data_IF_815459664126
#
_entry.id   IF_815459664126
#
_cell.length_a   1.000
_cell.length_b   1.000
_cell.length_c   1.000
_cell.angle_alpha   90.00
_cell.angle_beta   90.00
_cell.angle_gamma   90.00
#
_symmetry.space_group_name_H-M   'P 1'
#
loop_
_entity.id
_entity.type
_entity.pdbx_description
1 polymer ?
#
# COMPACT_ATOMS: atom_id res chain seq x y z
N UNK A 1 -23.51 -30.51 -7.82
CA UNK A 1 -23.78 -29.56 -7.32
C UNK A 1 -25.43 -29.10 -8.16
N UNK A 2 -26.50 -28.96 -7.59
CA UNK A 2 -27.49 -28.80 -8.01
C UNK A 2 -27.78 -27.49 -9.15
N UNK A 3 -28.79 -27.50 -9.56
CA UNK A 3 -28.81 -26.51 -11.15
C UNK A 3 -29.31 -24.90 -10.11
N UNK A 4 -29.92 -24.82 -9.01
CA UNK A 4 -30.11 -24.11 -8.09
C UNK A 4 -28.48 -22.90 -7.84
N UNK A 5 -27.39 -23.97 -7.41
CA UNK A 5 -26.49 -23.22 -7.04
C UNK A 5 -25.14 -23.12 -7.81
N UNK A 6 -25.64 -23.63 -9.17
CA UNK A 6 -24.97 -22.60 -10.06
C UNK A 6 -25.49 -21.33 -10.80
N UNK A 7 -26.84 -21.29 -10.80
CA UNK A 7 -27.43 -19.91 -10.79
C UNK A 7 -27.01 -19.07 -9.73
N UNK A 8 -27.40 -19.50 -8.79
CA UNK A 8 -26.36 -18.45 -7.44
C UNK A 8 -24.95 -18.24 -7.20
N UNK A 9 -24.35 -19.20 -7.97
CA UNK A 9 -22.96 -18.55 -8.10
C UNK A 9 -22.71 -17.73 -9.44
N UNK A 10 -23.15 -18.32 -10.48
CA UNK A 10 -23.54 -17.02 -11.54
C UNK A 10 -23.76 -15.96 -11.08
N UNK A 11 -25.03 -15.54 -10.55
CA UNK A 11 -25.05 -14.08 -10.07
C UNK A 11 -24.56 -13.68 -9.13
N UNK A 12 -23.85 -14.11 -8.58
CA UNK A 12 -22.84 -13.65 -7.57
C UNK A 12 -21.30 -13.34 -8.17
N UNK A 13 -21.33 -14.04 -9.30
CA UNK A 13 -20.07 -13.53 -10.32
C UNK A 13 -20.18 -12.64 -11.25
N UNK A 14 -21.13 -12.04 -11.53
CA UNK A 14 -21.73 -10.99 -12.07
C UNK A 14 -21.99 -10.09 -11.31
N UNK A 15 -21.90 -9.60 -9.88
CA UNK A 15 -22.56 -8.63 -9.70
C UNK A 15 -20.79 -8.51 -8.94
N UNK A 16 -20.42 -9.76 -8.49
CA UNK A 16 -18.55 -9.01 -8.26
C UNK A 16 -17.59 -8.78 -9.25
N UNK A 17 -17.89 -8.99 -11.07
CA UNK A 17 -17.47 -8.74 -11.81
C UNK A 17 -18.12 -7.13 -11.91
N UNK A 18 -19.37 -6.76 -11.96
CA UNK A 18 -20.21 -5.17 -11.96
C UNK A 18 -19.35 -4.19 -10.97
N UNK A 19 -19.43 -4.60 -9.84
CA UNK A 19 -19.07 -3.99 -8.52
C UNK A 19 -17.67 -3.53 -8.48
N UNK A 20 -17.00 -4.38 -8.99
CA UNK A 20 -15.17 -4.74 -9.14
C UNK A 20 -14.78 -3.59 -10.17
N UNK A 21 -15.31 -3.76 -11.56
CA UNK A 21 -15.37 -2.89 -12.56
C UNK A 21 -15.54 -1.29 -12.20
N UNK A 22 -16.09 -1.05 -11.90
CA UNK A 22 -16.65 0.27 -10.97
C UNK A 22 -15.62 0.30 -10.04
N UNK A 23 -15.23 -0.20 -9.19
CA UNK A 23 -14.26 -0.16 -7.38
C UNK A 23 -12.95 0.28 -8.52
N UNK A 24 -12.40 -0.73 -9.33
CA UNK A 24 -11.45 -0.46 -9.50
C UNK A 24 -10.88 1.06 -10.89
N UNK A 25 -12.09 1.21 -11.59
CA UNK A 25 -12.25 2.64 -12.12
C UNK A 25 -11.98 3.68 -11.22
N UNK A 26 -12.66 3.31 -10.00
CA UNK A 26 -12.76 4.82 -9.41
C UNK A 26 -11.49 5.00 -8.23
N UNK A 27 -10.67 3.56 -8.19
CA UNK A 27 -9.52 4.00 -7.73
C UNK A 27 -8.66 4.19 -8.62
N UNK A 28 -8.30 4.31 -9.84
CA UNK A 28 -7.71 5.00 -11.03
C UNK A 28 -7.69 6.25 -10.62
N UNK A 29 -9.24 6.73 -10.60
CA UNK A 29 -9.76 7.87 -11.16
C UNK A 29 -8.41 9.25 -9.60
N UNK A 30 -9.51 8.13 -8.55
CA UNK A 30 -8.82 8.94 -7.31
C UNK A 30 -7.27 9.10 -6.74
N UNK A 31 -6.78 7.92 -7.47
CA UNK A 31 -5.21 8.00 -7.45
C UNK A 31 -4.53 7.87 -8.68
N UNK A 32 -4.96 8.82 -9.68
CA UNK A 32 -4.31 9.29 -10.31
C UNK A 32 -3.55 10.68 -10.31
N UNK A 33 -2.56 11.31 -10.73
CA UNK A 33 -1.92 12.42 -10.98
C UNK A 33 -1.83 13.17 -12.08
N UNK A 34 -2.32 14.32 -12.47
CA UNK A 34 -2.46 15.00 -14.12
C UNK A 34 -1.30 15.31 -14.43
N UNK A 35 -0.98 15.01 -15.27
CA UNK A 35 0.72 15.14 -15.59
C UNK A 35 0.16 16.73 -16.93
N UNK A 36 0.98 17.12 -16.46
CA UNK A 36 0.74 18.56 -17.19
C UNK A 36 2.33 18.77 -17.66
N UNK A 37 2.19 18.91 -19.20
CA UNK A 37 3.39 19.24 -20.17
C UNK A 37 3.23 19.57 -21.37
N UNK A 38 4.42 20.65 -21.07
CA UNK A 38 4.72 21.25 -22.81
C UNK A 38 5.91 21.39 -22.90
N UNK A 39 6.73 21.55 -24.83
CA UNK A 39 7.93 22.29 -25.04
C UNK A 39 8.05 23.62 -24.99
N UNK A 40 9.16 23.87 -23.81
CA UNK A 40 9.58 24.91 -24.07
C UNK A 40 10.88 25.45 -25.16
N UNK A 41 10.88 26.51 -25.70
CA UNK A 41 12.14 27.27 -26.32
C UNK A 41 12.41 28.32 -25.63
N UNK A 42 13.81 28.74 -25.07
CA UNK A 42 13.94 29.98 -24.51
C UNK A 42 15.56 30.40 -24.70
N UNK A 43 16.01 31.43 -25.09
CA UNK A 43 17.19 32.06 -25.32
C UNK A 43 18.59 31.83 -24.00
N UNK A 44 17.63 31.82 -22.99
CA UNK A 44 18.26 32.05 -21.73
C UNK A 44 18.16 31.03 -21.20
N UNK A 45 19.17 30.39 -20.05
CA UNK A 45 18.87 29.10 -18.95
C UNK A 45 17.98 29.76 -17.36
N UNK A 46 16.87 29.16 -17.19
CA UNK A 46 15.70 29.89 -16.55
C UNK A 46 15.21 28.76 -15.64
N UNK A 47 14.66 28.99 -14.41
CA UNK A 47 13.57 27.88 -13.79
C UNK A 47 12.06 28.30 -14.05
N UNK A 48 11.23 27.43 -14.46
CA UNK A 48 10.24 27.35 -14.94
C UNK A 48 9.59 26.61 -13.71
N UNK A 49 8.40 27.72 -13.20
CA UNK A 49 7.45 27.19 -12.52
C UNK A 49 6.38 26.87 -12.47
N UNK A 50 5.49 25.82 -12.14
CA UNK A 50 4.15 25.71 -12.12
C UNK A 50 3.99 25.94 -10.90
N UNK A 51 2.69 26.44 -10.77
CA UNK A 51 1.39 26.73 -9.52
C UNK A 51 -0.16 26.23 -10.11
N UNK A 52 -0.21 25.28 -8.75
CA UNK A 52 -1.29 25.01 -8.90
C UNK A 52 -2.38 25.47 -7.89
N UNK A 53 -3.67 25.37 -8.20
CA UNK A 53 -4.87 25.67 -6.74
C UNK A 53 -5.85 24.67 -7.09
N UNK A 54 -6.17 24.32 -5.62
CA UNK A 54 -7.35 22.85 -5.13
C UNK A 54 -8.50 23.54 -4.69
N UNK A 55 -9.27 22.87 -4.64
CA UNK A 55 -10.91 23.44 -4.34
C UNK A 55 -10.13 24.00 -2.49
N UNK A 56 -9.85 22.97 -1.48
CA UNK A 56 -9.01 23.32 -0.23
C UNK A 56 -8.13 24.03 0.14
N UNK A 57 -7.92 25.05 -1.09
CA UNK A 57 -6.78 26.37 -0.43
C UNK A 57 -7.22 27.42 -0.59
N UNK A 58 -8.26 28.12 -0.56
CA UNK A 58 -8.83 29.39 -0.75
C UNK A 58 -8.58 30.30 -2.17
N UNK A 59 -7.83 29.91 -2.77
CA UNK A 59 -7.72 30.96 -3.79
C UNK A 59 -6.52 31.46 -4.24
N UNK A 60 -5.65 31.11 -2.95
CA UNK A 60 -4.23 32.18 -2.69
C UNK A 60 -3.18 31.11 -3.28
N UNK A 61 -2.13 31.67 -3.81
CA UNK A 61 -0.96 31.19 -4.54
C UNK A 61 0.29 30.93 -3.33
N UNK A 62 0.68 29.63 -3.26
CA UNK A 62 1.71 29.17 -2.22
C UNK A 62 2.98 28.28 -2.91
N UNK A 63 4.02 28.82 -2.41
CA UNK A 63 5.45 28.64 -2.60
C UNK A 63 5.34 26.53 -2.61
N UNK A 64 4.49 26.32 -1.30
CA UNK A 64 4.14 24.50 -1.03
C UNK A 64 3.58 24.07 -2.44
N UNK A 65 2.69 24.81 -2.93
CA UNK A 65 1.83 24.14 -4.32
C UNK A 65 2.24 24.74 -5.45
N UNK A 66 3.95 24.83 -5.53
CA UNK A 66 4.57 24.66 -7.06
C UNK A 66 5.19 23.45 -7.36
N UNK A 67 5.89 23.38 -8.09
CA UNK A 67 6.53 22.54 -9.05
C UNK A 67 7.75 23.01 -10.24
N UNK A 68 9.01 23.00 -9.51
CA UNK A 68 10.16 23.86 -10.29
C UNK A 68 10.85 22.72 -11.48
N UNK A 69 11.22 23.51 -12.51
CA UNK A 69 12.01 22.20 -13.14
C UNK A 69 13.04 23.41 -14.56
N UNK A 70 14.57 23.20 -14.18
CA UNK A 70 15.14 24.21 -15.08
C UNK A 70 15.38 23.90 -16.19
N UNK A 71 15.04 24.97 -16.77
CA UNK A 71 15.31 24.96 -18.77
C UNK A 71 16.49 25.54 -18.68
N UNK A 72 17.84 24.27 -18.87
CA UNK A 72 19.15 24.23 -19.43
C UNK A 72 19.86 24.26 -20.55
N UNK A 73 18.68 24.39 -21.41
CA UNK A 73 19.38 23.82 -22.95
C UNK A 73 18.87 25.12 -23.82
N UNK A 74 19.25 26.38 -23.33
CA UNK A 74 19.22 27.70 -24.48
C UNK A 74 18.93 27.58 -25.78
N UNK A 75 17.94 28.06 -26.24
CA UNK A 75 17.62 27.80 -28.06
C UNK A 75 17.63 26.48 -28.55
N UNK A 76 17.37 25.84 -27.79
CA UNK A 76 16.66 24.04 -27.99
C UNK A 76 15.78 23.70 -27.49
N UNK A 77 14.54 22.76 -28.21
CA UNK A 77 12.88 23.02 -27.22
C UNK A 77 13.37 21.67 -26.43
N UNK A 78 13.14 21.59 -25.27
CA UNK A 78 13.08 20.56 -23.87
C UNK A 78 11.40 20.74 -23.70
N UNK A 79 11.29 19.64 -23.30
CA UNK A 79 9.98 18.94 -22.94
C UNK A 79 9.99 18.92 -21.24
N UNK A 80 8.89 19.89 -20.81
CA UNK A 80 8.99 20.31 -19.75
C UNK A 80 7.54 19.45 -18.57
N UNK A 81 7.59 19.01 -17.70
CA UNK A 81 6.26 17.61 -17.74
C UNK A 81 5.84 18.00 -16.05
N UNK A 82 5.07 18.47 -15.84
CA UNK A 82 4.55 18.89 -13.96
C UNK A 82 3.42 17.93 -13.55
N UNK A 83 3.83 17.00 -12.71
CA UNK A 83 2.81 16.28 -11.46
C UNK A 83 2.01 17.17 -10.89
N UNK A 84 0.55 17.08 -11.34
CA UNK A 84 -0.33 18.21 -10.27
C UNK A 84 -1.48 16.98 -9.90
N UNK A 85 -1.58 17.98 -8.67
CA UNK A 85 -3.27 17.33 -8.49
C UNK A 85 -4.75 16.99 -9.39
N UNK A 86 -5.02 15.72 -9.03
CA UNK A 86 -6.43 15.50 -10.12
C UNK A 86 -8.05 16.57 -9.83
N UNK A 87 -7.69 17.30 -8.83
CA UNK A 87 -8.63 18.42 -8.62
C UNK A 87 -8.12 19.61 -8.69
N UNK A 88 -6.94 20.09 -9.75
CA UNK A 88 -6.57 20.74 -9.93
C UNK A 88 -7.47 21.83 -10.69
N UNK A 89 -7.91 23.07 -9.82
CA UNK A 89 -8.82 24.05 -11.12
C UNK A 89 -8.45 24.95 -12.03
N UNK A 90 -6.81 25.78 -11.26
CA UNK A 90 -6.14 26.63 -11.83
C UNK A 90 -4.94 26.24 -12.02
N UNK A 91 -4.37 26.45 -13.09
CA UNK A 91 -2.75 26.55 -13.21
C UNK A 91 -2.15 28.22 -13.32
N UNK A 92 -1.01 28.42 -12.93
CA UNK A 92 -0.31 29.50 -13.21
C UNK A 92 1.03 29.08 -13.35
N UNK A 93 1.87 29.61 -14.87
CA UNK A 93 2.72 28.88 -15.25
C UNK A 93 3.64 30.41 -15.38
N UNK A 94 5.28 30.02 -14.61
CA UNK A 94 5.84 31.84 -14.65
C UNK A 94 6.79 30.98 -15.13
N UNK A 95 7.56 31.87 -16.41
CA UNK A 95 7.89 31.61 -17.27
C UNK A 95 9.41 32.20 -16.98
N UNK A 96 10.15 31.82 -15.78
CA UNK A 96 11.54 32.45 -15.58
C UNK A 96 11.44 33.73 -14.66
N UNK A 97 12.79 34.08 -14.58
CA UNK A 97 12.76 35.86 -13.81
C UNK A 97 13.48 36.36 -14.87
N UNK A 98 13.74 36.28 -15.92
CA UNK A 98 14.74 37.20 -17.33
C UNK A 98 13.81 37.77 -18.52
N UNK A 99 13.95 38.60 -18.60
CA UNK A 99 13.41 39.00 -20.18
C UNK A 99 13.77 38.17 -21.46
N UNK A 100 13.02 37.50 -21.97
CA UNK A 100 13.26 37.03 -23.14
C UNK A 100 12.16 36.59 -24.13
N UNK A 101 11.73 36.20 -25.11
CA UNK A 101 11.10 35.75 -26.03
C UNK A 101 10.93 34.42 -25.60
N UNK A 102 9.89 33.52 -25.35
CA UNK A 102 9.83 32.33 -24.96
C UNK A 102 8.61 31.54 -26.03
N UNK A 103 9.17 30.72 -26.45
CA UNK A 103 8.41 29.44 -27.35
C UNK A 103 8.04 28.69 -26.33
N UNK A 104 5.96 28.27 -26.41
CA UNK A 104 5.35 27.35 -26.01
C UNK A 104 5.04 25.85 -27.01
N UNK A 105 5.20 25.16 -26.94
CA UNK A 105 4.06 24.33 -28.00
C UNK A 105 4.01 22.94 -27.40
N UNK A 106 3.00 22.13 -28.36
CA UNK A 106 2.83 20.57 -27.75
C UNK A 106 2.21 20.48 -26.24
N UNK A 107 1.29 21.69 -25.69
CA UNK A 107 0.86 21.74 -24.30
C UNK A 107 0.22 20.15 -24.66
N UNK A 108 0.01 19.70 -23.88
CA UNK A 108 -0.77 18.23 -23.01
C UNK A 108 -0.65 17.88 -21.63
N UNK A 109 -2.23 17.36 -21.28
CA UNK A 109 -2.36 17.24 -19.82
C UNK A 109 -2.80 15.72 -20.10
N UNK A 110 -2.29 14.88 -19.21
CA UNK A 110 -2.65 12.86 -19.33
C UNK A 110 -2.54 12.62 -17.71
N UNK A 111 -3.75 11.82 -17.35
CA UNK A 111 -4.06 11.29 -16.57
C UNK A 111 -4.64 10.21 -17.02
N UNK A 112 -6.17 9.86 -16.71
CA UNK A 112 -6.51 7.97 -17.56
C UNK A 112 -6.35 8.00 -18.69
N UNK A 113 -6.76 9.62 -19.82
CA UNK A 113 -6.51 9.62 -21.20
C UNK A 113 -5.12 11.03 -21.08
N UNK A 114 -4.96 10.64 -22.78
CA UNK A 114 -3.73 12.47 -23.11
C UNK A 114 -5.42 12.82 -24.00
N UNK A 115 -5.24 14.06 -23.56
CA UNK A 115 -5.61 15.65 -24.24
C UNK A 115 -4.76 16.32 -24.54
N UNK A 116 -4.43 16.81 -26.26
CA UNK A 116 -3.62 17.88 -26.21
C UNK A 116 -4.80 19.35 -26.23
N UNK A 117 -3.73 20.46 -25.53
CA UNK A 117 -4.26 21.48 -24.86
C UNK A 117 -4.42 22.56 -26.08
N UNK A 118 -5.47 22.46 -26.45
CA UNK A 118 -5.37 23.73 -27.48
C UNK A 118 -5.48 25.12 -27.05
N UNK A 119 -4.32 25.52 -26.83
CA UNK A 119 -3.96 26.60 -26.73
C UNK A 119 -4.51 27.57 -26.93
N UNK A 120 -4.83 27.80 -28.10
CA UNK A 120 -6.09 28.50 -29.03
C UNK A 120 -7.25 29.33 -28.22
N UNK A 121 -7.69 28.16 -27.83
CA UNK A 121 -9.19 28.58 -27.07
C UNK A 121 -8.91 28.72 -25.27
N UNK A 122 -7.51 28.76 -24.74
CA UNK A 122 -8.01 29.21 -23.57
C UNK A 122 -7.89 30.52 -23.10
N UNK A 123 -8.88 30.58 -22.22
CA UNK A 123 -9.10 32.11 -22.13
C UNK A 123 -7.62 32.16 -20.81
N UNK A 124 -6.62 33.42 -21.38
CA UNK A 124 -5.29 33.40 -20.36
C UNK A 124 -5.49 34.34 -19.84
N UNK A 125 -4.99 34.82 -18.45
CA UNK A 125 -4.81 36.27 -17.91
C UNK A 125 -3.43 35.69 -17.89
N UNK A 126 -2.74 36.97 -17.69
CA UNK A 126 -1.26 37.42 -18.02
C UNK A 126 -0.80 38.33 -17.20
N UNK A 127 0.36 38.23 -16.64
CA UNK A 127 1.00 39.63 -15.40
C UNK A 127 2.31 39.42 -16.59
N UNK A 128 2.85 41.01 -16.06
CA UNK A 128 4.86 41.33 -16.93
C UNK A 128 4.82 40.45 -18.44
N UNK A 129 3.46 40.07 -19.10
CA UNK A 129 3.93 38.97 -20.24
C UNK A 129 3.08 39.56 -21.30
N UNK A 130 3.48 39.74 -22.86
CA UNK A 130 2.68 39.72 -23.36
C UNK A 130 2.57 38.60 -25.04
N UNK A 131 1.47 38.86 -25.17
CA UNK A 131 1.24 37.01 -26.31
C UNK A 131 1.40 37.30 -27.20
N UNK A 132 2.23 37.16 -28.55
CA UNK A 132 2.48 37.76 -29.00
C UNK A 132 1.83 37.05 -30.85
N UNK A 133 2.31 35.52 -30.51
CA UNK A 133 1.26 34.86 -30.99
C UNK A 133 0.87 33.82 -30.53
N UNK A 134 -0.86 33.41 -30.79
CA UNK A 134 -1.08 32.10 -29.80
C UNK A 134 -2.22 31.12 -31.47
N UNK A 135 -1.40 30.42 -31.95
CA UNK A 135 -1.68 29.36 -33.03
C UNK A 135 -1.06 28.05 -33.42
N UNK A 136 -1.60 27.17 -33.76
CA UNK A 136 -1.12 25.86 -34.17
C UNK A 136 -0.31 25.07 -32.97
N UNK A 137 -1.09 24.93 -31.76
CA UNK A 137 -0.30 24.91 -30.77
C UNK A 137 0.54 25.15 -30.11
N UNK A 138 0.73 26.48 -30.49
CA UNK A 138 1.89 27.27 -30.40
C UNK A 138 1.36 28.39 -29.82
N UNK A 139 2.62 29.05 -28.62
CA UNK A 139 2.57 30.25 -28.09
C UNK A 139 3.55 31.07 -27.83
N UNK A 140 3.81 32.21 -28.63
CA UNK A 140 5.04 33.23 -28.51
C UNK A 140 4.72 34.10 -27.53
N UNK A 141 5.50 34.04 -26.79
CA UNK A 141 5.33 34.81 -25.67
C UNK A 141 6.68 35.90 -25.00
N UNK A 142 6.41 36.87 -24.90
CA UNK A 142 7.24 38.23 -24.86
C UNK A 142 7.35 38.36 -23.29
N UNK A 143 8.45 37.60 -22.52
CA UNK A 143 8.71 37.93 -20.84
C UNK A 143 8.97 39.68 -20.82
N UNK A 144 8.36 40.47 -20.60
CA UNK A 144 8.91 42.05 -20.22
C UNK A 144 9.04 42.56 -18.65
N UNK A 145 9.31 41.75 -17.49
CA UNK A 145 9.26 41.88 -16.40
C UNK A 145 10.24 40.88 -15.28
N UNK A 146 9.88 40.77 -14.46
CA UNK A 146 10.73 40.29 -12.70
C UNK A 146 9.77 39.30 -12.76
N UNK A 147 8.62 38.77 -12.94
CA UNK A 147 7.55 38.20 -12.50
C UNK A 147 6.67 38.17 -13.63
N UNK A 148 7.09 37.24 -14.75
CA UNK A 148 6.33 37.19 -16.00
C UNK A 148 5.92 35.34 -15.98
N UNK A 149 4.42 35.73 -15.89
CA UNK A 149 3.13 34.15 -16.29
C UNK A 149 1.98 34.64 -16.66
N UNK A 150 1.71 33.56 -16.83
CA UNK A 150 0.15 33.04 -16.88
C UNK A 150 -0.50 32.13 -16.35
N UNK A 151 -1.74 33.00 -16.43
CA UNK A 151 -3.07 31.82 -15.56
C UNK A 151 -3.83 31.48 -16.87
N UNK A 152 -4.25 30.28 -16.33
CA UNK A 152 -5.91 29.92 -17.06
C UNK A 152 -6.53 28.52 -16.41
N UNK A 153 -7.62 28.59 -16.62
CA UNK A 153 -8.39 27.47 -16.15
C UNK A 153 -8.59 26.18 -16.55
N UNK A 154 -8.19 25.26 -15.48
CA UNK A 154 -7.69 23.81 -15.83
C UNK A 154 -8.75 22.78 -15.47
N UNK A 155 -9.85 23.19 -15.07
CA UNK A 155 -11.13 22.20 -14.53
C UNK A 155 -11.77 21.46 -15.50
N UNK A 156 -12.30 22.14 -17.28
CA UNK A 156 -11.92 21.62 -18.41
C UNK A 156 -11.54 20.64 -18.91
N UNK A 157 -10.25 20.98 -18.82
CA UNK A 157 -9.12 20.17 -19.27
C UNK A 157 -8.91 18.47 -18.64
N UNK A 158 -9.17 18.79 -16.89
CA UNK A 158 -9.00 18.03 -16.18
C UNK A 158 -10.18 16.69 -16.18
N UNK A 159 -11.28 17.23 -16.25
CA UNK A 159 -12.24 16.29 -16.56
C UNK A 159 -12.67 15.80 -17.98
N UNK A 160 -12.47 16.09 -18.54
CA UNK A 160 -12.13 16.01 -19.92
C UNK A 160 -10.89 14.44 -19.96
N UNK A 161 -10.26 14.94 -19.46
CA UNK A 161 -8.57 13.48 -19.05
C UNK A 161 -9.00 12.38 -18.43
N UNK A 162 -10.01 12.94 -17.61
CA UNK A 162 -10.57 11.97 -16.44
C UNK A 162 -11.77 11.07 -16.83
N UNK A 163 -12.60 11.61 -17.75
CA UNK A 163 -14.02 10.99 -18.29
C UNK A 163 -13.40 10.55 -19.88
N UNK A 164 -12.02 10.72 -20.91
CA UNK A 164 -11.63 10.17 -21.88
C UNK A 164 -11.15 8.80 -21.25
N UNK A 165 -11.63 8.26 -22.26
CA UNK A 165 -11.67 6.68 -23.14
C UNK A 165 -10.21 6.14 -22.98
N UNK A 166 -9.64 5.85 -22.30
CA UNK A 166 -8.63 4.69 -22.59
C UNK A 166 -9.12 3.63 -22.66
N UNK A 167 -8.21 2.48 -23.92
CA UNK A 167 -8.58 1.15 -24.48
C UNK A 167 -8.00 0.82 -23.18
N UNK A 168 -6.86 1.02 -23.24
CA UNK A 168 -5.64 0.46 -22.02
C UNK A 168 -6.59 0.16 -20.38
N UNK A 169 -6.43 0.96 -20.03
CA UNK A 169 -7.68 0.87 -18.87
C UNK A 169 -8.69 -0.02 -18.66
N UNK A 170 -10.04 0.07 -19.80
CA UNK A 170 -10.56 -0.35 -20.07
C UNK A 170 -10.23 -1.46 -20.06
N UNK A 171 -9.55 -2.15 -20.79
CA UNK A 171 -8.81 -3.74 -20.63
C UNK A 171 -8.37 -4.20 -19.61
N UNK A 172 -7.57 -3.40 -18.85
CA UNK A 172 -7.04 -3.95 -17.78
C UNK A 172 -8.23 -3.65 -16.50
N UNK A 173 -9.10 -2.73 -16.31
CA UNK A 173 -10.67 -3.06 -15.81
C UNK A 173 -11.18 -4.56 -15.64
N UNK A 174 -11.62 -4.71 -17.19
CA UNK A 174 -12.20 -6.08 -17.03
C UNK A 174 -11.35 -7.12 -17.28
N UNK A 175 -10.02 -7.27 -16.96
CA UNK A 175 -9.53 -8.13 -16.72
C UNK A 175 -8.80 -8.40 -15.34
N UNK A 176 -9.14 -7.48 -14.88
CA UNK A 176 -8.94 -6.90 -12.55
C UNK A 176 -10.27 -7.91 -12.92
N UNK A 177 -11.73 -7.23 -13.30
CA UNK A 177 -12.66 -7.49 -12.69
C UNK A 177 -13.17 -9.03 -12.73
N UNK A 178 -12.86 -9.57 -14.14
CA UNK A 178 -12.58 -10.98 -14.67
C UNK A 178 -11.85 -12.08 -13.05
N UNK A 179 -11.04 -11.19 -12.82
CA UNK A 179 -10.15 -12.34 -11.81
C UNK A 179 -11.03 -12.27 -10.50
N UNK A 180 -11.17 -11.35 -10.17
CA UNK A 180 -12.16 -10.80 -9.10
C UNK A 180 -13.27 -11.60 -8.70
N UNK A 181 -13.75 -11.59 -10.21
CA UNK A 181 -15.48 -12.21 -9.97
C UNK A 181 -15.05 -13.73 -9.48
N UNK A 182 -13.74 -14.52 -11.06
CA UNK A 182 -13.63 -15.77 -10.78
C UNK A 182 -13.01 -16.27 -9.34
N UNK A 183 -12.21 -15.30 -8.77
CA UNK A 183 -11.78 -15.66 -7.08
C UNK A 183 -13.10 -15.12 -6.15
N UNK A 184 -14.38 -14.39 -6.38
CA UNK A 184 -15.31 -14.31 -5.39
C UNK A 184 -15.99 -16.00 -5.77
N UNK A 185 -16.29 -16.48 -6.69
CA UNK A 185 -17.04 -17.22 -7.06
C UNK A 185 -16.54 -18.28 -6.33
N UNK A 186 -15.32 -18.67 -6.57
CA UNK A 186 -14.44 -19.71 -6.06
C UNK A 186 -14.67 -19.72 -4.37
N UNK A 187 -14.14 -18.49 -3.81
CA UNK A 187 -14.60 -18.37 -2.05
C UNK A 187 -16.15 -19.05 -1.96
N UNK A 188 -16.95 -18.17 -2.73
CA UNK A 188 -18.44 -18.32 -2.27
C UNK A 188 -18.92 -20.21 -2.35
N UNK A 189 -18.43 -20.47 -3.10
CA UNK A 189 -18.30 -22.28 -3.68
C UNK A 189 -17.70 -22.70 -2.83
N UNK A 190 -16.73 -22.88 -2.11
CA UNK A 190 -16.08 -23.19 -1.00
C UNK A 190 -16.16 -22.89 0.78
N UNK A 191 -17.31 -21.47 0.55
CA UNK A 191 -17.40 -20.64 1.60
C UNK A 191 -17.92 -22.12 3.35
N UNK A 192 -18.68 -22.52 2.90
CA UNK A 192 -18.97 -23.58 3.88
C UNK A 192 -18.34 -24.54 4.36
N UNK A 193 -17.08 -24.84 3.84
CA UNK A 193 -15.75 -25.72 4.24
C UNK A 193 -15.20 -24.89 4.85
N UNK A 194 -14.83 -23.70 5.08
CA UNK A 194 -14.07 -22.64 5.12
C UNK A 194 -14.61 -22.39 6.84
N UNK A 195 -16.16 -21.96 6.61
CA UNK A 195 -16.83 -21.63 7.99
C UNK A 195 -16.78 -22.83 8.78
N UNK A 196 -16.64 -24.17 8.64
CA UNK A 196 -16.76 -25.59 9.21
C UNK A 196 -15.21 -25.47 10.33
N UNK A 197 -14.23 -24.20 9.64
CA UNK A 197 -13.46 -24.43 10.55
C UNK A 197 -13.57 -23.91 12.09
N UNK A 198 -14.38 -23.00 12.14
CA UNK A 198 -14.42 -21.59 13.15
C UNK A 198 -15.10 -22.29 14.51
N UNK A 199 -15.88 -23.16 14.28
CA UNK A 199 -16.66 -24.00 15.23
C UNK A 199 -15.37 -24.74 15.96
N UNK A 200 -14.63 -26.05 15.73
CA UNK A 200 -13.71 -26.40 16.14
C UNK A 200 -12.66 -25.76 16.54
N UNK A 201 -12.09 -24.73 16.03
CA UNK A 201 -11.48 -23.10 16.78
C UNK A 201 -12.09 -22.86 18.44
N UNK A 202 -13.31 -22.40 17.85
CA UNK A 202 -13.62 -21.80 18.71
C UNK A 202 -14.16 -23.06 20.61
N UNK A 203 -14.53 -24.02 20.02
CA UNK A 203 -14.68 -25.15 21.33
C UNK A 203 -13.52 -25.45 21.81
N UNK A 204 -12.21 -25.11 21.67
CA UNK A 204 -11.07 -25.68 21.85
C UNK A 204 -10.28 -24.68 22.25
N UNK A 205 -10.37 -22.90 22.17
CA UNK A 205 -9.45 -21.89 22.48
C UNK A 205 -8.67 -21.91 23.75
N UNK A 206 -9.28 -22.81 24.51
CA UNK A 206 -8.72 -22.99 26.01
C UNK A 206 -7.67 -23.55 26.15
N UNK A 207 -7.47 -24.62 24.88
CA UNK A 207 -6.41 -25.51 24.57
C UNK A 207 -5.58 -25.35 23.88
N UNK A 208 -6.51 -24.27 23.16
CA UNK A 208 -4.93 -23.68 21.70
C UNK A 208 -4.33 -22.62 22.86
N UNK A 209 -4.97 -21.81 23.76
CA UNK A 209 -4.14 -20.71 24.28
C UNK A 209 -3.74 -21.18 25.48
N UNK A 210 -3.51 -22.76 26.39
CA UNK A 210 -2.97 -23.28 27.41
C UNK A 210 -1.29 -23.80 26.41
N UNK A 211 -1.72 -24.34 24.97
CA UNK A 211 -0.50 -24.69 24.49
C UNK A 211 0.38 -23.83 23.92
N UNK A 212 -0.38 -22.21 23.34
CA UNK A 212 0.05 -21.02 23.10
C UNK A 212 1.29 -20.51 24.32
N UNK A 213 0.45 -20.74 25.40
CA UNK A 213 1.60 -20.32 26.81
C UNK A 213 2.97 -21.32 26.81
N UNK A 214 2.46 -22.58 26.57
CA UNK A 214 3.49 -23.55 26.77
C UNK A 214 4.67 -23.41 25.38
N UNK A 215 4.05 -23.48 24.49
CA UNK A 215 4.72 -22.83 23.28
C UNK A 215 6.13 -21.57 23.67
N UNK A 216 5.76 -20.74 23.97
CA UNK A 216 6.32 -19.41 24.77
C UNK A 216 7.59 -20.10 25.19
N UNK A 217 6.56 -20.60 26.49
CA UNK A 217 7.64 -20.99 27.46
C UNK A 217 8.81 -21.70 27.04
N UNK A 218 8.65 -22.84 26.43
CA UNK A 218 9.48 -23.74 25.79
C UNK A 218 10.35 -22.84 24.84
N UNK A 219 9.89 -21.99 23.97
CA UNK A 219 10.89 -21.62 23.05
C UNK A 219 12.46 -21.02 23.81
N UNK A 220 12.29 -20.51 25.17
CA UNK A 220 13.11 -19.97 26.15
C UNK A 220 13.66 -20.54 27.21
N UNK A 221 13.26 -21.62 27.17
CA UNK A 221 13.25 -23.01 28.26
C UNK A 221 14.59 -23.31 28.50
N UNK A 222 15.70 -23.40 27.47
CA UNK A 222 16.94 -23.88 27.25
C UNK A 222 18.38 -23.07 27.42
N UNK A 223 17.90 -22.02 27.43
CA UNK A 223 18.54 -20.02 27.09
C UNK A 223 18.97 -19.56 28.43
N UNK A 224 20.16 -19.57 28.74
CA UNK A 224 20.72 -18.52 30.17
C UNK A 224 19.50 -17.24 30.06
N UNK A 225 19.21 -16.55 29.33
CA UNK A 225 18.79 -15.09 28.78
C UNK A 225 17.48 -15.31 29.12
N UNK A 226 16.76 -16.60 28.60
CA UNK A 226 15.36 -17.03 28.58
C UNK A 226 14.37 -16.17 27.65
N UNK A 227 13.79 -15.68 28.28
CA UNK A 227 12.56 -14.64 27.48
C UNK A 227 13.30 -13.52 26.86
N UNK A 228 14.23 -13.16 27.47
CA UNK A 228 14.84 -12.11 27.46
C UNK A 228 15.60 -11.48 25.92
N UNK A 229 15.81 -13.18 24.74
CA UNK A 229 16.18 -13.13 23.80
C UNK A 229 14.79 -12.98 23.07
N UNK A 230 13.95 -12.52 23.51
CA UNK A 230 12.51 -12.06 22.40
C UNK A 230 12.58 -10.86 21.79
N UNK A 231 13.13 -10.01 22.84
CA UNK A 231 13.15 -8.73 23.53
C UNK A 231 14.67 -8.03 22.90
N UNK A 232 15.56 -8.98 22.95
CA UNK A 232 16.97 -8.24 22.37
C UNK A 232 16.96 -8.14 21.83
N UNK A 233 16.96 -9.01 20.54
CA UNK A 233 16.84 -8.99 18.82
C UNK A 233 15.62 -8.43 18.56
N UNK A 234 15.05 -8.18 18.77
CA UNK A 234 14.45 -6.92 18.04
C UNK A 234 14.52 -5.81 18.06
N UNK A 235 14.86 -5.32 19.57
CA UNK A 235 15.50 -3.74 19.99
C UNK A 235 16.36 -3.53 19.57
N UNK A 236 17.34 -4.82 19.29
CA UNK A 236 19.10 -4.24 18.37
C UNK A 236 18.87 -4.05 17.20
N UNK A 237 17.89 -4.54 16.52
CA UNK A 237 17.40 -4.53 15.22
C UNK A 237 16.77 -2.66 14.94
N UNK A 238 16.15 -2.69 15.91
CA UNK A 238 15.40 -1.21 15.45
C UNK A 238 16.48 -0.22 16.34
N UNK A 239 17.44 -0.23 17.34
CA UNK A 239 18.46 0.42 17.40
C UNK A 239 19.65 0.74 16.16
N UNK A 240 19.92 -0.44 15.36
CA UNK A 240 20.28 -0.55 13.78
C UNK A 240 19.94 0.38 13.30
N UNK A 241 18.69 0.14 12.74
CA UNK A 241 18.18 0.64 11.73
C UNK A 241 18.01 2.30 11.66
N UNK A 242 17.59 2.50 13.51
CA UNK A 242 17.97 3.83 13.37
C UNK A 242 18.94 4.70 13.49
N UNK A 243 20.19 4.24 14.00
CA UNK A 243 21.30 4.52 13.97
C UNK A 243 21.56 4.78 12.12
N UNK A 244 21.75 3.83 11.61
CA UNK A 244 21.74 3.99 9.83
C UNK A 244 21.08 4.80 9.39
N UNK A 245 19.51 5.29 9.48
CA UNK A 245 18.86 5.94 8.92
C UNK A 245 19.23 7.58 9.46
N UNK A 246 18.79 7.55 10.39
CA UNK A 246 18.86 8.74 11.15
C UNK A 246 20.00 9.44 11.51
N UNK A 247 21.09 8.79 12.09
CA UNK A 247 22.33 9.23 12.30
C UNK A 247 23.73 9.18 11.16
N UNK A 248 23.63 7.72 10.46
CA UNK A 248 24.20 7.50 9.21
C UNK A 248 23.97 8.36 7.74
N UNK A 249 22.62 7.93 7.53
CA UNK A 249 22.24 8.76 5.86
C UNK A 249 21.77 9.64 6.32
N UNK A 250 21.38 10.17 7.66
CA UNK A 250 20.90 11.88 8.26
C UNK A 250 19.87 11.94 7.26
N UNK A 251 18.83 10.77 7.25
CA UNK A 251 17.50 10.89 6.28
C UNK A 251 16.42 11.85 6.86
N UNK A 252 17.22 12.51 7.34
CA UNK A 252 15.95 13.92 8.78
C UNK A 252 14.56 13.46 8.99
N UNK A 253 13.46 14.38 9.17
CA UNK A 253 12.06 14.13 9.22
C UNK A 253 11.60 13.11 7.88
N UNK A 254 10.73 12.20 8.14
CA UNK A 254 9.93 11.65 7.48
C UNK A 254 8.64 11.64 7.72
N UNK A 255 8.24 12.53 6.59
CA UNK A 255 6.62 13.32 6.69
C UNK A 255 6.73 14.27 8.10
N UNK A 256 7.40 15.11 8.54
CA UNK A 256 7.63 15.46 9.12
C UNK A 256 7.28 14.93 10.86
N UNK A 257 7.98 13.96 10.62
CA UNK A 257 7.80 13.58 11.98
C UNK A 257 9.54 12.55 12.17
N UNK A 258 10.09 12.47 13.62
CA UNK A 258 11.28 11.91 13.79
C UNK A 258 11.31 10.36 13.18
N UNK A 259 12.35 9.67 12.70
CA UNK A 259 12.37 8.89 12.01
C UNK A 259 12.06 7.10 12.85
N UNK A 260 12.46 7.98 13.96
CA UNK A 260 12.04 6.67 14.97
C UNK A 260 10.78 6.28 15.25
N UNK A 261 9.69 7.09 15.12
CA UNK A 261 8.74 6.68 15.12
C UNK A 261 7.36 6.54 13.95
N UNK A 262 8.06 7.10 12.82
CA UNK A 262 7.56 6.81 12.17
C UNK A 262 8.27 4.78 11.60
N UNK A 263 9.51 4.62 11.87
CA UNK A 263 10.03 3.39 11.54
C UNK A 263 9.51 2.19 12.80
N UNK A 264 9.23 2.50 13.76
CA UNK A 264 8.84 1.25 14.63
C UNK A 264 7.19 1.12 14.54
N UNK A 265 6.73 2.09 13.95
CA UNK A 265 5.49 2.18 13.52
C UNK A 265 5.00 0.90 12.28
N UNK A 266 5.96 0.58 11.26
CA UNK A 266 6.24 -0.21 10.22
C UNK A 266 6.86 -1.56 10.75
N UNK A 267 7.94 -1.31 11.45
CA UNK A 267 9.02 -2.65 11.51
C UNK A 267 8.11 -3.57 13.26
N UNK A 268 7.58 -3.15 13.73
CA UNK A 268 6.81 -3.74 14.68
C UNK A 268 5.63 -4.75 14.10
N UNK A 269 4.82 -4.36 13.55
CA UNK A 269 4.10 -5.45 13.06
C UNK A 269 4.43 -6.26 12.19
N UNK A 270 5.79 -5.98 11.17
CA UNK A 270 6.67 -6.85 10.92
C UNK A 270 6.74 -7.89 11.79
N UNK A 271 7.61 -7.66 12.77
CA UNK A 271 8.25 -8.41 13.10
C UNK A 271 7.30 -9.69 13.92
N UNK A 272 6.45 -9.21 14.32
CA UNK A 272 4.89 -10.13 14.60
C UNK A 272 4.66 -11.19 13.34
N UNK A 273 4.50 -10.57 12.33
CA UNK A 273 4.26 -11.48 10.78
C UNK A 273 4.85 -12.37 10.82
N UNK A 274 6.38 -11.75 10.41
CA UNK A 274 7.76 -12.77 10.23
C UNK A 274 7.91 -14.09 11.00
N UNK A 275 7.82 -13.78 12.59
CA UNK A 275 7.87 -14.99 13.50
C UNK A 275 6.36 -15.64 13.83
N UNK A 276 5.55 -14.65 13.53
CA UNK A 276 4.07 -15.83 13.34
C UNK A 276 3.74 -16.65 12.48
N UNK A 277 3.78 -16.41 11.06
CA UNK A 277 3.70 -16.84 9.75
C UNK A 277 4.77 -17.94 9.70
N UNK A 278 6.55 -17.88 10.19
CA UNK A 278 7.34 -19.02 10.06
C UNK A 278 6.94 -19.96 11.08
N UNK A 279 7.10 -19.31 12.15
CA UNK A 279 6.11 -20.80 13.37
C UNK A 279 5.02 -21.35 12.72
N UNK A 280 3.92 -20.71 12.38
CA UNK A 280 2.90 -21.18 11.83
C UNK A 280 3.26 -22.62 10.78
N UNK A 281 4.08 -22.26 9.75
CA UNK A 281 4.02 -23.06 8.74
C UNK A 281 4.36 -24.44 9.16
N UNK A 282 5.39 -24.00 10.20
CA UNK A 282 6.05 -25.24 10.77
C UNK A 282 5.13 -25.69 12.19
N UNK A 283 3.63 -25.44 12.50
CA UNK A 283 3.16 -25.93 13.41
C UNK A 283 3.01 -27.44 13.57
N UNK A 284 2.88 -28.38 12.23
CA UNK A 284 2.00 -29.44 12.10
C UNK A 284 3.68 -30.19 12.11
N UNK A 285 4.79 -29.71 12.31
CA UNK A 285 5.90 -30.47 12.15
C UNK A 285 6.68 -30.14 13.45
N UNK A 286 6.25 -29.09 14.12
CA UNK A 286 6.82 -29.35 15.32
C UNK A 286 5.93 -29.92 16.67
N UNK A 287 4.58 -30.27 16.43
CA UNK A 287 3.98 -30.98 17.02
C UNK A 287 3.42 -32.27 16.35
N UNK A 288 3.99 -32.61 15.90
CA UNK A 288 4.04 -34.08 15.07
C UNK A 288 3.50 -34.70 15.93
N UNK A 289 4.05 -34.81 16.86
CA UNK A 289 3.15 -35.87 17.96
C UNK A 289 1.82 -35.78 18.61
N UNK A 290 1.63 -34.66 18.46
CA UNK A 290 -0.22 -34.93 18.39
C UNK A 290 -1.10 -34.59 17.15
N UNK A 291 -0.17 -34.77 15.68
CA UNK A 291 -0.38 -35.15 14.87
C UNK A 291 -0.50 -36.75 14.16
N UNK A 292 0.49 -37.80 15.31
CA UNK A 292 0.31 -38.84 14.19
C UNK A 292 -0.52 -39.72 15.94
N UNK A 293 -0.86 -38.81 16.90
CA UNK A 293 -0.47 -40.02 18.40
C UNK A 293 -1.79 -39.95 19.15
N UNK A 294 -2.68 -38.52 18.71
CA UNK A 294 -4.11 -38.14 19.81
C UNK A 294 -4.62 -37.51 18.59
N UNK A 295 -6.03 -37.86 18.95
CA UNK A 295 -7.57 -36.99 18.36
C UNK A 295 -7.54 -36.00 18.50
N UNK A 296 -6.84 -35.07 17.95
CA UNK A 296 -6.27 -34.18 18.02
C UNK A 296 -7.02 -32.98 16.98
N UNK A 297 -7.79 -31.98 17.38
CA UNK A 297 -8.01 -31.02 16.28
C UNK A 297 -6.45 -30.19 15.59
N UNK A 298 -5.69 -30.86 14.55
CA UNK A 298 -4.78 -30.55 14.52
C UNK A 298 -4.86 -29.10 13.76
N UNK A 299 -5.96 -28.56 13.21
CA UNK A 299 -6.24 -27.12 12.38
C UNK A 299 -5.91 -25.86 13.53
N UNK A 300 -6.22 -26.20 15.13
CA UNK A 300 -5.18 -25.20 15.59
C UNK A 300 -4.32 -25.09 16.18
N UNK A 301 -3.04 -25.70 15.39
CA UNK A 301 -1.74 -26.28 15.33
C UNK A 301 -0.85 -24.36 15.27
N UNK A 302 -1.67 -23.90 13.87
CA UNK A 302 -0.95 -22.54 13.39
C UNK A 302 -1.69 -21.42 14.55
N UNK A 303 -2.77 -21.41 15.46
CA UNK A 303 -3.08 -20.14 15.75
C UNK A 303 -2.41 -20.67 17.47
N UNK A 304 -2.13 -21.63 17.72
CA UNK A 304 -1.21 -21.64 18.86
C UNK A 304 0.38 -21.23 18.65
N UNK A 305 0.85 -21.23 17.48
CA UNK A 305 2.15 -20.72 16.95
C UNK A 305 2.01 -18.94 16.84
N UNK A 306 0.88 -18.46 16.42
CA UNK A 306 0.25 -17.38 16.30
C UNK A 306 0.11 -16.61 17.66
N UNK A 307 -0.44 -17.68 18.63
CA UNK A 307 -0.88 -17.25 20.10
C UNK A 307 0.80 -16.78 21.23
N UNK A 308 1.23 -17.76 20.56
CA UNK A 308 2.75 -18.06 20.95
C UNK A 308 3.24 -16.83 20.97
N UNK A 309 3.86 -16.08 19.38
CA UNK A 309 4.43 -14.47 18.80
C UNK A 309 3.54 -13.82 19.51
N UNK A 310 2.27 -13.60 19.34
CA UNK A 310 1.60 -12.46 20.04
C UNK A 310 2.12 -11.66 21.17
N UNK A 311 1.99 -12.85 22.06
CA UNK A 311 3.04 -12.25 23.87
C UNK A 311 4.02 -11.32 23.68
N UNK A 312 4.97 -11.39 22.77
CA UNK A 312 6.41 -10.54 22.18
C UNK A 312 5.66 -9.29 21.62
N UNK A 313 4.45 -9.98 20.31
CA UNK A 313 3.98 -8.70 20.10
C UNK A 313 3.32 -7.59 20.93
N UNK A 314 2.20 -7.76 22.12
CA UNK A 314 2.04 -7.56 23.14
C UNK A 314 2.88 -6.43 23.79
N UNK A 315 4.00 -6.78 23.94
CA UNK A 315 4.67 -6.20 24.67
C UNK A 315 5.85 -5.13 23.80
N UNK A 316 5.93 -5.23 22.65
CA UNK A 316 6.43 -4.46 21.26
C UNK A 316 5.00 -2.96 21.37
N UNK A 317 3.80 -3.50 21.39
CA UNK A 317 2.84 -2.84 21.01
C UNK A 317 2.79 -1.40 22.65
N UNK A 318 3.30 -2.23 23.65
CA UNK A 318 3.15 -1.23 24.86
C UNK A 318 4.48 -0.37 24.91
N UNK A 319 5.66 -1.26 23.79
CA UNK A 319 6.91 -0.65 23.53
C UNK A 319 6.55 0.80 22.99
N UNK A 320 6.05 1.01 21.91
CA UNK A 320 5.34 1.84 21.09
C UNK A 320 4.97 2.76 21.67
N UNK A 321 3.67 2.58 22.51
CA UNK A 321 3.31 3.66 22.92
C UNK A 321 4.13 4.40 24.39
N UNK A 322 5.15 3.98 25.16
CA UNK A 322 6.00 4.51 25.56
C UNK A 322 7.03 5.28 24.71
N UNK A 323 7.47 5.12 23.82
CA UNK A 323 8.56 6.08 22.39
C UNK A 323 7.83 6.84 22.25
N UNK A 324 6.50 6.70 22.01
CA UNK A 324 5.63 7.66 21.56
C UNK A 324 5.22 9.05 22.36
N UNK A 325 5.18 8.24 23.81
CA UNK A 325 4.53 9.28 24.95
C UNK A 325 6.49 10.07 24.97
N UNK A 326 7.42 9.68 24.99
CA UNK A 326 8.81 10.45 25.21
C UNK A 326 8.68 11.75 24.17
N UNK A 327 8.56 11.07 22.80
CA UNK A 327 8.16 12.22 21.74
C UNK A 327 6.74 13.24 21.92
N UNK A 328 6.01 13.35 22.64
CA UNK A 328 4.98 13.86 23.23
C UNK A 328 3.72 13.67 22.15
N UNK A 329 4.11 12.28 21.39
CA UNK A 329 2.81 11.75 20.97
C UNK A 329 1.95 10.85 22.07
N UNK A 330 0.63 11.21 22.03
CA UNK A 330 -0.20 10.67 22.69
C UNK A 330 -1.43 9.95 22.04
N UNK A 331 -1.35 8.60 22.90
CA UNK A 331 -2.62 7.76 22.44
C UNK A 331 -4.27 8.66 22.38
N UNK A 332 -4.59 8.63 20.39
CA UNK A 332 -6.00 9.45 20.59
C UNK A 332 -6.79 8.22 20.18
N UNK A 333 -8.13 8.74 19.54
CA UNK A 333 -9.04 7.62 19.38
C UNK A 333 -8.79 6.68 18.01
N UNK A 334 -7.96 7.36 17.31
CA UNK A 334 -7.49 6.88 16.19
C UNK A 334 -6.75 5.28 16.51
N UNK A 335 -5.93 5.92 18.01
CA UNK A 335 -4.88 4.50 18.44
C UNK A 335 -5.84 3.11 18.64
N UNK A 336 -7.02 3.49 18.62
CA UNK A 336 -7.65 2.02 19.26
C UNK A 336 -8.06 1.07 18.02
N UNK A 337 -7.18 1.55 16.41
CA UNK A 337 -7.62 0.90 15.26
C UNK A 337 -6.07 -0.40 15.08
N UNK A 338 -4.91 0.15 16.38
CA UNK A 338 -4.29 -0.76 16.32
C UNK A 338 -4.78 -2.31 16.69
N UNK A 339 -5.84 -2.07 17.80
CA UNK A 339 -6.55 -3.26 17.85
C UNK A 339 -6.91 -4.26 16.22
N UNK A 340 -7.70 -3.00 15.55
CA UNK A 340 -8.23 -3.63 14.12
C UNK A 340 -7.03 -4.42 13.45
N UNK A 341 -5.84 -3.61 12.96
CA UNK A 341 -5.15 -4.12 12.07
C UNK A 341 -4.25 -4.83 12.92
N UNK A 342 -4.22 -5.68 14.70
CA UNK A 342 -3.35 -6.81 15.14
C UNK A 342 -4.67 -7.45 14.71
N UNK A 343 -6.14 -7.78 14.30
CA UNK A 343 -6.93 -8.97 13.91
C UNK A 343 -6.64 -9.05 12.44
N UNK A 344 -6.25 -8.18 11.73
CA UNK A 344 -6.03 -7.85 10.33
C UNK A 344 -4.85 -8.84 10.01
N UNK A 345 -3.59 -8.73 10.81
CA UNK A 345 -2.36 -9.74 10.98
C UNK A 345 -2.59 -10.85 11.08
N UNK A 346 -3.12 -11.06 12.40
CA UNK A 346 -3.81 -12.70 12.51
C UNK A 346 -4.60 -13.30 11.99
N UNK A 347 -5.16 -12.88 11.23
CA UNK A 347 -6.07 -13.60 10.08
C UNK A 347 -5.27 -13.55 8.92
N UNK A 348 -4.45 -12.20 8.10
CA UNK A 348 -3.53 -12.52 7.62
C UNK A 348 -2.57 -13.62 7.69
N UNK A 349 -2.11 -13.79 8.82
CA UNK A 349 -0.80 -15.00 8.85
C UNK A 349 -1.71 -16.37 8.73
N UNK A 350 -2.72 -16.56 9.58
CA UNK A 350 -3.66 -17.46 9.67
C UNK A 350 -3.95 -18.55 8.17
N UNK A 351 -4.41 -17.05 7.56
CA UNK A 351 -4.71 -17.72 6.17
C UNK A 351 -4.14 -18.54 5.16
N UNK A 352 -2.93 -17.88 5.23
CA UNK A 352 -1.12 -18.13 4.15
C UNK A 352 -0.91 -19.53 5.02
N UNK A 353 -0.79 -19.30 6.29
CA UNK A 353 -0.08 -20.39 7.17
C UNK A 353 -0.66 -21.43 6.48
N UNK A 354 -2.05 -21.66 7.24
CA UNK A 354 -2.84 -23.11 7.00
C UNK A 354 -1.97 -23.74 5.29
N UNK A 355 -2.25 -22.93 4.24
CA UNK A 355 -1.86 -23.27 3.42
C UNK A 355 -0.11 -23.80 3.18
N UNK A 356 0.63 -22.59 4.01
CA UNK A 356 1.79 -23.49 4.03
C UNK A 356 2.10 -24.26 4.17
N UNK A 357 1.58 -24.84 5.87
CA UNK A 357 2.01 -25.40 6.98
C UNK A 357 1.59 -26.96 6.34
N UNK A 358 0.48 -26.71 5.41
CA UNK A 358 -0.06 -28.18 4.75
C UNK A 358 0.72 -28.73 3.97
N UNK A 359 1.75 -27.22 2.56
CA UNK A 359 2.16 -28.25 1.87
C UNK A 359 3.97 -28.38 2.01
N UNK A 360 4.58 -27.56 3.17
CA UNK A 360 5.84 -27.79 3.53
C UNK A 360 6.16 -29.21 4.43
N UNK A 361 4.86 -30.12 4.73
CA UNK A 361 5.03 -31.15 4.88
C UNK A 361 5.74 -32.25 4.09
N UNK A 362 4.88 -32.07 2.76
CA UNK A 362 4.97 -32.84 1.22
C UNK A 362 6.50 -32.17 0.52
N UNK A 363 6.72 -30.65 0.57
CA UNK A 363 7.88 -30.43 0.22
C UNK A 363 8.46 -29.72 1.21
N UNK A 364 9.84 -29.87 1.56
CA UNK A 364 10.78 -29.61 2.98
C UNK A 364 11.36 -28.12 2.13
N UNK A 365 11.67 -27.79 1.11
CA UNK A 365 12.13 -26.59 0.40
C UNK A 365 11.30 -25.57 0.87
N UNK A 366 10.22 -25.67 1.07
CA UNK A 366 9.02 -24.49 1.64
C UNK A 366 9.46 -23.67 2.40
N UNK A 367 10.21 -24.50 3.26
CA UNK A 367 10.71 -23.80 4.47
C UNK A 367 12.11 -22.37 4.28
N UNK A 368 12.93 -23.00 3.12
CA UNK A 368 13.80 -22.19 2.49
C UNK A 368 13.36 -20.68 1.89
N UNK A 369 12.20 -21.16 1.11
CA UNK A 369 11.54 -20.31 0.28
C UNK A 369 11.01 -19.14 1.28
N UNK A 370 10.30 -19.84 2.22
CA UNK A 370 9.55 -18.79 3.00
C UNK A 370 10.83 -17.66 3.35
N UNK A 371 11.64 -18.70 4.18
CA UNK A 371 13.11 -17.50 4.46
C UNK A 371 13.40 -16.08 3.83
N UNK A 372 13.23 -16.85 2.49
CA UNK A 372 13.82 -15.54 1.11
C UNK A 372 12.56 -14.66 1.12
N UNK A 373 11.26 -15.07 1.17
CA UNK A 373 9.81 -14.63 1.01
C UNK A 373 9.96 -13.30 2.08
N UNK A 374 9.99 -13.93 3.56
CA UNK A 374 10.31 -12.56 4.52
C UNK A 374 11.40 -12.14 4.46
N UNK A 375 12.59 -12.22 4.23
CA UNK A 375 13.82 -11.41 3.41
C UNK A 375 13.19 -10.07 2.67
N UNK A 376 12.79 -10.65 2.01
CA UNK A 376 12.57 -9.98 0.63
C UNK A 376 10.79 -8.47 1.38
N UNK A 377 9.80 -9.67 1.53
CA UNK A 377 8.93 -9.20 1.85
C UNK A 377 8.88 -7.75 2.85
N UNK A 378 10.50 -7.54 3.96
CA UNK A 378 10.72 -6.47 4.62
C UNK A 378 11.12 -5.42 3.58
N UNK A 379 11.91 -5.49 2.38
CA UNK A 379 11.69 -4.41 1.88
C UNK A 379 10.92 -3.92 0.69
N UNK A 380 9.78 -4.85 0.66
CA UNK A 380 8.61 -4.78 -0.21
C UNK A 380 7.56 -4.53 0.64
N UNK A 381 8.00 -3.95 1.67
CA UNK A 381 7.18 -3.34 2.22
C UNK A 381 7.95 -1.77 3.04
N UNK A 382 7.25 -0.90 2.24
CA UNK A 382 7.83 0.69 2.62
C UNK A 382 8.23 0.80 4.33
N UNK A 383 8.47 0.44 5.04
CA UNK A 383 9.09 0.25 6.72
C UNK A 383 10.38 1.11 7.03
N UNK A 384 11.11 0.80 5.91
CA UNK A 384 12.29 2.21 6.16
C UNK A 384 12.26 3.54 5.29
N UNK A 385 11.28 3.87 4.77
CA UNK A 385 11.12 5.03 3.47
C UNK A 385 9.76 4.98 3.12
N UNK A 386 9.31 6.36 2.70
CA UNK A 386 7.90 7.00 2.06
C UNK A 386 7.65 5.78 0.82
N UNK A 387 6.69 5.70 0.79
CA UNK A 387 6.70 5.08 -0.86
C UNK A 387 5.94 5.86 -2.08
N UNK A 388 5.81 7.56 -1.07
CA UNK A 388 5.55 8.39 -2.08
C UNK A 388 6.94 8.90 -2.87
N UNK A 389 8.42 8.52 -2.94
CA UNK A 389 9.74 8.00 -3.32
C UNK A 389 9.35 7.48 -4.70
N UNK A 390 8.39 6.68 -4.94
CA UNK A 390 8.11 5.49 -5.81
C UNK A 390 7.66 6.59 -6.68
N UNK A 391 8.15 6.11 -7.99
CA UNK A 391 6.77 6.02 -9.38
C UNK A 391 5.39 5.44 -9.21
N UNK A 392 4.57 6.00 -9.96
CA UNK A 392 3.07 5.00 -9.86
C UNK A 392 3.24 3.99 -9.63
N UNK A 393 3.59 3.44 -10.91
CA UNK A 393 3.63 2.28 -11.27
C UNK A 393 4.45 0.64 -10.06
N UNK A 394 5.65 1.47 -9.49
CA UNK A 394 6.19 0.65 -8.42
C UNK A 394 5.36 0.57 -7.11
N UNK A 395 4.49 2.24 -6.50
CA UNK A 395 4.11 2.20 -5.56
C UNK A 395 2.81 1.77 -5.80
N UNK A 396 1.90 1.54 -7.10
CA UNK A 396 1.32 0.46 -7.07
C UNK A 396 1.41 -0.96 -6.53
N UNK A 397 2.49 -1.68 -7.34
CA UNK A 397 3.18 -2.43 -7.14
C UNK A 397 3.27 -3.36 -5.87
N UNK A 398 3.98 -2.24 -4.82
CA UNK A 398 4.30 -2.07 -3.29
C UNK A 398 2.64 -2.18 -2.27
N UNK A 399 1.97 -1.50 -3.12
CA UNK A 399 0.52 -1.08 -2.18
C UNK A 399 -0.18 -3.23 -2.35
N UNK A 400 0.02 -3.69 -3.60
CA UNK A 400 -0.76 -5.13 -3.72
C UNK A 400 -0.06 -6.19 -2.21
N UNK A 401 0.90 -5.74 -1.67
CA UNK A 401 1.70 -6.51 -0.17
C UNK A 401 0.59 -6.17 0.37
N UNK A 402 -0.16 -7.38 1.08
CA UNK A 402 -0.92 -7.16 2.13
C UNK A 402 -0.74 -6.76 3.78
N UNK A 403 0.93 -6.81 3.91
CA UNK A 403 1.46 -6.29 4.73
C UNK A 403 1.64 -4.38 4.55
N UNK A 404 1.45 -4.11 3.12
CA UNK A 404 1.49 -3.05 3.02
C UNK A 404 0.14 -2.00 3.70
N UNK A 405 -1.05 -2.82 3.98
CA UNK A 405 -2.09 -1.88 4.39
C UNK A 405 -1.79 -2.21 5.58
N UNK A 406 -1.12 -3.29 6.43
CA UNK A 406 -1.05 -3.55 7.64
C UNK A 406 -0.11 -2.26 8.53
N UNK A 407 1.02 -1.83 7.62
CA UNK A 407 1.84 -1.07 8.23
C UNK A 407 1.76 0.29 8.00
N UNK A 408 0.74 0.67 6.61
CA UNK A 408 -0.06 1.47 6.52
C UNK A 408 -0.74 2.12 7.81
N UNK A 409 -1.54 1.00 7.62
CA UNK A 409 -2.97 1.31 9.35
C UNK A 409 -2.25 1.47 11.02
N UNK A 410 -0.86 0.74 11.16
CA UNK A 410 -0.22 1.32 12.26
C UNK A 410 -0.07 2.63 11.91
N UNK A 411 0.84 3.67 11.13
CA UNK A 411 1.00 4.69 10.61
C UNK A 411 -0.05 5.90 10.59
N UNK A 412 -1.34 5.16 9.92
CA UNK A 412 -2.35 5.97 10.11
C UNK A 412 -3.07 6.09 11.59
N UNK A 413 -2.78 4.89 12.71
CA UNK A 413 -3.22 4.82 13.71
C UNK A 413 -2.78 5.70 14.95
N UNK A 414 -1.31 5.82 14.43
CA UNK A 414 -0.58 6.35 15.63
C UNK A 414 0.56 8.21 14.73
N UNK A 415 0.11 8.51 13.62
CA UNK A 415 0.76 9.48 13.02
C UNK A 415 -0.48 10.41 12.57
N UNK A 416 -1.01 9.62 11.28
CA UNK A 416 -1.48 10.61 10.26
C UNK A 416 -3.56 10.73 10.42
N UNK A 417 -3.36 9.72 11.44
CA UNK A 417 -4.90 10.13 11.72
C UNK A 417 -5.78 10.78 10.96
N UNK A 418 -5.77 8.81 10.36
CA UNK A 418 -6.57 8.03 9.33
C UNK A 418 -7.05 7.05 9.70
N UNK A 419 -8.91 6.90 9.55
CA UNK A 419 -9.43 5.85 9.91
C UNK A 419 -9.77 4.99 8.79
N UNK A 420 -9.57 3.44 9.08
CA UNK A 420 -9.53 2.26 8.42
C UNK A 420 -9.94 2.49 7.13
N UNK A 421 -11.96 2.85 7.28
CA UNK A 421 -12.73 2.79 6.40
C UNK A 421 -12.56 3.83 5.56
N UNK A 422 -11.62 5.03 6.00
CA UNK A 422 -10.95 6.13 4.36
C UNK A 422 -9.74 5.85 3.52
N UNK A 423 -9.68 4.39 3.64
CA UNK A 423 -8.68 3.58 2.89
C UNK A 423 -9.43 2.24 2.14
N UNK A 424 -10.63 2.60 1.61
CA UNK A 424 -11.39 1.81 1.24
C UNK A 424 -11.24 0.40 -0.11
N UNK A 425 -10.27 0.83 -0.69
CA UNK A 425 -9.34 -0.37 -1.65
C UNK A 425 -8.53 -0.87 -1.05
N UNK A 426 -7.53 -0.36 -0.49
CA UNK A 426 -6.52 -1.48 0.46
C UNK A 426 -7.18 -2.14 1.62
N UNK A 427 -8.17 -1.69 2.03
CA UNK A 427 -8.84 -2.58 2.84
C UNK A 427 -9.71 -3.85 2.20
N UNK A 428 -10.57 -3.64 1.18
CA UNK A 428 -11.24 -4.55 0.28
C UNK A 428 -10.28 -5.43 -0.51
N UNK A 429 -9.34 -5.35 -1.15
CA UNK A 429 -7.82 -5.85 -1.24
C UNK A 429 -7.72 -6.42 -0.15
N UNK A 430 -7.34 -6.16 0.50
CA UNK A 430 -7.01 -6.74 1.79
C UNK A 430 -7.67 -8.26 1.89
N UNK A 431 -8.97 -7.76 2.75
CA UNK A 431 -9.52 -8.77 3.23
C UNK A 431 -9.84 -9.86 1.88
N UNK A 432 -10.51 -9.18 1.12
CA UNK A 432 -10.44 -10.48 -0.82
C UNK A 432 -9.12 -11.31 -0.29
N UNK A 433 -8.53 -10.63 -0.58
CA UNK A 433 -7.00 -11.61 -0.59
C UNK A 433 -6.75 -12.79 1.13
N UNK A 434 -7.02 -12.18 1.87
CA UNK A 434 -7.25 -12.90 3.32
C UNK A 434 -7.93 -13.97 3.06
N UNK A 435 -9.18 -14.05 2.05
CA UNK A 435 -10.39 -14.91 2.19
C UNK A 435 -10.03 -15.83 1.07
N UNK A 436 -9.54 -15.39 0.04
CA UNK A 436 -9.37 -15.65 -0.94
C UNK A 436 -7.78 -17.15 -0.48
N UNK A 437 -6.94 -16.75 0.25
CA UNK A 437 -5.56 -17.80 0.54
C UNK A 437 -6.44 -18.45 2.10
N UNK A 438 -6.86 -18.34 2.52
CA UNK A 438 -7.72 -18.74 3.45
C UNK A 438 -8.47 -20.34 3.10
N UNK A 439 -9.30 -20.08 1.98
CA UNK A 439 -10.14 -20.72 1.38
C UNK A 439 -9.05 -21.73 0.39
N UNK A 440 -8.18 -21.14 -0.25
CA UNK A 440 -7.24 -21.99 -0.47
C UNK A 440 -6.87 -23.51 0.49
N UNK A 441 -5.63 -22.67 1.27
CA UNK A 441 -5.47 -23.35 2.58
C UNK A 441 -6.25 -24.26 3.58
N UNK A 442 -7.84 -23.91 3.32
CA UNK A 442 -8.81 -24.65 3.83
C UNK A 442 -8.80 -26.22 2.99
N UNK A 443 -8.80 -25.57 1.59
CA UNK A 443 -8.95 -27.09 0.35
C UNK A 443 -7.82 -27.42 0.66
N UNK A 444 -6.61 -27.30 0.50
CA UNK A 444 -5.58 -27.93 0.29
C UNK A 444 -5.31 -28.72 1.97
N UNK A 445 -5.40 -28.43 2.91
CA UNK A 445 -5.66 -28.98 4.84
C UNK A 445 -6.17 -30.14 4.15
N UNK A 446 -7.43 -29.62 4.47
CA UNK A 446 -8.77 -30.74 4.19
C UNK A 446 -8.07 -31.94 3.16
N UNK A 447 -7.51 -32.09 2.11
CA UNK A 447 -7.72 -32.94 1.62
C UNK A 447 -5.63 -33.37 1.19
N UNK A 448 -5.00 -33.06 2.19
CA UNK A 448 -4.00 -33.42 2.61
C UNK A 448 -3.88 -33.88 3.97
N UNK A 449 -4.48 -33.99 4.89
CA UNK A 449 -4.68 -34.03 6.28
C UNK A 449 -5.11 -35.80 6.15
N UNK A 450 -5.26 -36.54 5.34
CA UNK A 450 -5.57 -37.79 5.73
C UNK A 450 -3.90 -38.63 5.28
N UNK A 451 -2.93 -37.99 4.86
CA UNK A 451 -1.74 -38.25 4.69
C UNK A 451 -0.37 -38.04 5.13
N UNK A 452 -0.77 -36.79 6.43
CA UNK A 452 0.26 -35.86 7.23
C UNK A 452 0.76 -37.04 8.40
N UNK A 453 0.56 -38.34 8.85
CA UNK A 453 0.80 -38.90 9.55
C UNK A 453 1.80 -39.92 9.06
N UNK A 454 1.84 -40.01 7.73
CA UNK A 454 2.82 -40.71 7.15
C UNK A 454 3.64 -40.24 6.32
N UNK A 455 3.79 -39.23 6.14
CA UNK A 455 5.33 -38.15 6.25
C UNK A 455 5.63 -37.45 7.33
N UNK A 456 4.89 -37.01 8.20
CA UNK A 456 5.89 -36.28 9.13
C UNK A 456 6.36 -38.29 9.78
#
# INVERSE_FOLDING_TARGET
MSLFKRIVLLFVAVIAFVGSFHLIDNYQKDSARVSLSFEVNAPNEDDYQVFYLTVAEGGEWNEAQSKHLIYDTPGQWKKMSYELPNNTLKVRIDLGTQKADISIRNAEAKAISTQPIQVEKLNINTNEVKIEKKQNQSLLIESIGGDPYIVFNFTPIVSTIFDGLSIFHIVGNLLGSVLIAVSTAFIVRHLKKSLELVKPIYQSRNLALNLAKNDFKTKFASSYLGVVWGFITPLLTIVTYWFVFQVGLRSGEVAEVPFILWFIAGIIPWFFFSEAFSGATNAFIEYSYLVKKVVFRIELLPFVKIGSALFVHLFFILFIFIVYGFYGYYPTVYTLQILYYLICTIFLVFSISLLSASIVLFFKDLNQIIGIVLQIGFWFTPIGWPVTMLNEFWAFIFKLNPMFYIVQGFRDSLIDHVIFYERPYEMLYFWFFCFSMLTLGVLTFKKLKSHFSDVL
#
